data_IF_525222514911
#
_entry.id   IF_525222514911
#
_cell.length_a   1.000
_cell.length_b   1.000
_cell.length_c   1.000
_cell.angle_alpha   90.00
_cell.angle_beta   90.00
_cell.angle_gamma   90.00
#
_symmetry.space_group_name_H-M   'P 1'
#
loop_
_entity.id
_entity.type
_entity.pdbx_description
1 polymer ?
#
# COMPACT_ATOMS: atom_id res chain seq x y z
N UNK A 1 -6.54 2.94 8.28
CA UNK A 1 -5.80 3.21 9.50
C UNK A 1 -6.90 2.27 10.28
N UNK A 2 -5.83 1.19 11.44
CA UNK A 2 -6.67 -0.02 11.90
C UNK A 2 -6.40 0.92 13.73
N UNK A 3 -7.66 1.10 14.03
CA UNK A 3 -7.58 1.91 15.36
C UNK A 3 -7.69 1.12 16.48
N UNK A 4 -6.52 0.44 17.30
CA UNK A 4 -5.79 -0.36 18.04
C UNK A 4 -6.60 0.63 19.23
N UNK A 5 -7.17 -0.51 20.21
CA UNK A 5 -7.78 -0.03 21.72
C UNK A 5 -8.75 0.74 21.77
N UNK A 6 -9.68 0.84 21.19
CA UNK A 6 -10.84 1.08 21.91
C UNK A 6 -11.83 -0.65 22.61
N UNK A 7 -11.73 -0.38 24.07
CA UNK A 7 -12.96 -1.17 24.65
C UNK A 7 -14.58 -1.43 24.29
N UNK A 8 -14.94 -0.36 23.81
CA UNK A 8 -15.96 -0.51 23.66
C UNK A 8 -15.92 0.42 21.83
N UNK A 9 -16.81 -0.58 20.72
CA UNK A 9 -17.31 0.07 19.33
C UNK A 9 -18.49 0.79 19.53
N UNK A 10 -18.76 1.91 18.75
CA UNK A 10 -20.04 2.32 18.35
C UNK A 10 -20.88 1.58 17.40
N UNK A 11 -22.23 2.12 16.92
CA UNK A 11 -23.10 0.86 16.21
C UNK A 11 -22.33 0.90 14.84
N UNK A 12 -22.09 2.20 14.61
CA UNK A 12 -21.43 2.48 13.15
C UNK A 12 -20.25 1.49 12.79
N UNK A 13 -19.05 1.99 14.15
CA UNK A 13 -18.22 0.95 13.77
C UNK A 13 -18.38 -0.64 14.16
N UNK A 14 -19.03 -1.16 14.44
CA UNK A 14 -19.43 -2.16 14.93
C UNK A 14 -20.57 -2.74 13.61
N UNK A 15 -21.14 -1.37 12.79
CA UNK A 15 -21.74 -2.27 11.91
C UNK A 15 -20.52 -2.47 10.29
N UNK A 16 -19.67 -1.26 10.23
CA UNK A 16 -18.31 -1.69 9.29
C UNK A 16 -17.45 -3.03 9.87
N UNK A 17 -17.66 -3.20 10.52
CA UNK A 17 -16.60 -4.56 11.48
C UNK A 17 -17.21 -5.57 11.13
N UNK A 18 -18.50 -5.68 10.95
CA UNK A 18 -19.40 -7.06 10.76
C UNK A 18 -20.04 -6.98 9.05
N UNK A 19 -19.83 -6.08 8.59
CA UNK A 19 -20.22 -5.96 7.53
C UNK A 19 -21.66 -5.94 7.29
N UNK A 20 -22.62 -5.33 8.29
CA UNK A 20 -23.95 -5.16 8.31
C UNK A 20 -24.85 -4.03 8.17
N UNK A 21 -26.20 -3.40 8.03
CA UNK A 21 -26.49 -2.26 8.56
C UNK A 21 -26.61 -2.15 10.04
N UNK A 22 -26.23 -0.62 9.95
CA UNK A 22 -26.81 0.18 11.65
C UNK A 22 -27.91 -0.98 12.25
N UNK A 23 -29.17 -1.15 11.37
CA UNK A 23 -30.66 -1.81 11.91
C UNK A 23 -30.18 -3.42 11.97
N UNK A 24 -29.25 -3.87 11.37
CA UNK A 24 -29.21 -5.36 11.50
C UNK A 24 -28.18 -5.61 13.06
N UNK A 25 -27.32 -4.72 13.36
CA UNK A 25 -26.75 -4.36 14.87
C UNK A 25 -27.52 -4.30 15.88
N UNK A 26 -28.75 -3.17 15.48
CA UNK A 26 -29.54 -2.69 16.55
C UNK A 26 -30.33 -3.79 16.77
N UNK A 27 -30.45 -4.65 15.83
CA UNK A 27 -31.43 -6.01 15.56
C UNK A 27 -30.83 -6.86 16.86
N UNK A 28 -29.78 -6.89 16.47
CA UNK A 28 -28.58 -8.07 16.90
C UNK A 28 -28.74 -7.36 18.77
N UNK A 29 -28.36 -6.80 18.69
CA UNK A 29 -28.32 -6.47 20.23
C UNK A 29 -29.65 -6.43 20.89
N UNK A 30 -30.96 -6.16 19.80
CA UNK A 30 -32.38 -6.73 21.17
C UNK A 30 -32.02 -7.78 20.96
N UNK A 31 -31.72 -8.83 20.37
CA UNK A 31 -32.00 -10.63 20.38
C UNK A 31 -30.67 -10.82 21.14
N UNK A 32 -29.71 -10.37 21.76
CA UNK A 32 -29.17 -10.53 22.76
C UNK A 32 -27.61 -11.36 22.22
N UNK A 33 -27.63 -11.02 20.47
CA UNK A 33 -26.34 -11.60 20.22
C UNK A 33 -25.38 -11.07 20.13
N UNK A 34 -25.30 -9.49 20.20
CA UNK A 34 -24.30 -8.29 20.49
C UNK A 34 -24.16 -8.16 21.84
N UNK A 35 -22.86 -8.52 22.58
CA UNK A 35 -23.04 -7.52 23.80
C UNK A 35 -22.75 -6.02 24.04
N UNK A 36 -23.78 -5.27 24.66
CA UNK A 36 -24.16 -3.71 23.94
C UNK A 36 -24.18 -3.38 25.55
N UNK A 37 -23.97 -2.28 25.85
CA UNK A 37 -24.39 -1.65 27.01
C UNK A 37 -24.79 -0.25 26.50
N UNK A 38 -25.91 0.33 26.95
CA UNK A 38 -26.82 1.72 26.71
C UNK A 38 -26.09 2.76 27.66
N UNK A 39 -25.10 3.36 26.84
CA UNK A 39 -24.85 4.96 27.89
C UNK A 39 -25.25 6.42 27.36
N UNK A 40 -26.34 6.80 28.13
CA UNK A 40 -26.91 8.16 27.47
C UNK A 40 -27.95 7.94 26.41
N UNK A 41 -27.58 7.93 25.14
CA UNK A 41 -28.48 8.17 24.08
C UNK A 41 -27.72 7.29 22.86
N UNK A 42 -26.56 6.42 23.19
CA UNK A 42 -25.54 5.89 22.35
C UNK A 42 -25.83 4.38 23.06
N UNK A 43 -25.37 3.31 22.03
CA UNK A 43 -24.76 2.28 22.32
C UNK A 43 -23.10 1.95 22.37
N UNK A 44 -23.07 1.28 23.41
CA UNK A 44 -21.38 1.02 23.72
C UNK A 44 -21.24 -0.76 23.53
N UNK A 45 -20.56 -0.97 22.54
CA UNK A 45 -20.42 -2.51 21.69
C UNK A 45 -19.01 -3.00 22.51
N UNK A 46 -19.10 -4.25 23.18
CA UNK A 46 -18.19 -4.66 23.81
C UNK A 46 -17.09 -5.24 22.93
N UNK A 47 -15.81 -4.84 22.25
CA UNK A 47 -14.88 -4.70 21.08
C UNK A 47 -14.22 -6.35 20.65
N UNK A 48 -13.74 -6.94 22.35
CA UNK A 48 -13.45 -8.03 22.19
C UNK A 48 -14.15 -9.00 21.88
N UNK A 49 -15.20 -9.18 21.72
CA UNK A 49 -16.40 -10.18 21.49
C UNK A 49 -16.34 -9.99 19.92
N UNK A 50 -15.70 -9.54 19.14
CA UNK A 50 -15.22 -9.35 17.28
C UNK A 50 -13.85 -9.68 17.52
N UNK A 51 -13.01 -9.46 18.43
CA UNK A 51 -11.75 -9.89 18.34
C UNK A 51 -11.59 -11.57 18.31
N UNK A 52 -12.12 -12.26 17.44
CA UNK A 52 -11.37 -13.21 17.37
C UNK A 52 -9.56 -12.95 17.97
N UNK A 53 -9.57 -14.11 18.96
CA UNK A 53 -8.26 -14.32 19.87
C UNK A 53 -7.79 -15.10 18.91
N UNK A 54 -7.82 -15.08 17.22
CA UNK A 54 -6.56 -15.66 16.74
C UNK A 54 -5.47 -15.48 17.10
N UNK A 55 -4.84 -16.35 17.98
CA UNK A 55 -3.85 -16.92 18.72
C UNK A 55 -2.94 -17.25 17.11
N UNK A 56 -1.74 -16.12 17.26
CA UNK A 56 -1.00 -16.14 15.87
C UNK A 56 -0.36 -17.70 15.49
N UNK A 57 -1.19 -17.57 14.35
CA UNK A 57 -1.16 -19.52 13.95
C UNK A 57 0.13 -19.44 13.16
N UNK A 58 1.39 -20.41 13.89
CA UNK A 58 2.30 -20.81 13.33
C UNK A 58 2.29 -20.59 12.09
N UNK A 59 1.47 -21.19 10.83
CA UNK A 59 1.26 -21.00 9.79
C UNK A 59 0.97 -20.25 8.90
N UNK A 60 0.22 -19.31 9.93
CA UNK A 60 0.16 -18.03 8.92
C UNK A 60 1.17 -16.70 9.03
N UNK A 61 2.27 -16.85 10.40
CA UNK A 61 3.67 -16.16 10.31
C UNK A 61 4.68 -16.62 9.31
N UNK A 62 4.74 -18.11 9.00
CA UNK A 62 5.59 -19.01 8.05
C UNK A 62 5.13 -18.33 6.92
N UNK A 63 3.37 -18.56 6.33
CA UNK A 63 3.22 -17.54 5.13
C UNK A 63 3.33 -16.49 5.07
N UNK A 64 3.79 -15.71 5.84
CA UNK A 64 3.81 -14.23 5.74
C UNK A 64 5.51 -13.73 5.65
N UNK A 65 6.10 -14.66 6.22
CA UNK A 65 7.64 -14.73 5.97
C UNK A 65 7.87 -14.84 4.69
N UNK A 66 7.25 -16.12 4.14
CA UNK A 66 7.54 -16.78 3.09
C UNK A 66 6.98 -15.95 1.73
N UNK A 67 6.05 -15.40 1.90
CA UNK A 67 5.44 -13.71 1.34
C UNK A 67 6.16 -12.55 1.05
N UNK A 68 7.07 -12.14 2.25
CA UNK A 68 7.80 -11.13 2.03
C UNK A 68 9.34 -11.77 1.11
N UNK A 69 9.35 -13.16 1.54
CA UNK A 69 10.93 -13.44 0.69
C UNK A 69 10.58 -12.98 -0.25
N UNK A 70 9.43 -13.29 -1.11
CA UNK A 70 9.14 -13.72 -2.81
C UNK A 70 8.83 -11.86 -2.97
N UNK A 71 8.65 -11.32 -2.15
CA UNK A 71 8.69 -9.74 -2.53
C UNK A 71 9.80 -9.29 -3.11
N UNK A 72 10.35 -9.43 -1.74
CA UNK A 72 11.79 -9.23 -1.91
C UNK A 72 13.00 -9.64 -2.95
N UNK A 73 12.60 -11.08 -3.53
CA UNK A 73 13.11 -11.61 -4.90
C UNK A 73 12.54 -10.93 -6.06
N UNK A 74 11.24 -10.83 -6.42
CA UNK A 74 10.91 -10.02 -6.98
C UNK A 74 10.89 -8.60 -7.60
N UNK A 75 11.45 -8.14 -6.09
CA UNK A 75 11.88 -6.59 -6.16
C UNK A 75 13.26 -6.70 -6.91
N UNK A 76 14.20 -7.75 -6.47
CA UNK A 76 15.66 -7.47 -7.10
C UNK A 76 15.48 -7.83 -8.67
N UNK A 77 14.84 -8.65 -9.19
CA UNK A 77 14.00 -9.01 -10.96
C UNK A 77 13.79 -7.34 -11.67
N UNK A 78 13.19 -6.78 -10.82
CA UNK A 78 12.59 -5.69 -10.93
C UNK A 78 13.68 -4.52 -11.22
N UNK A 79 14.55 -4.40 -10.25
CA UNK A 79 15.28 -3.44 -10.44
C UNK A 79 16.52 -4.20 -11.20
N UNK A 80 16.99 -5.14 -11.59
CA UNK A 80 18.19 -5.74 -12.66
C UNK A 80 17.00 -5.63 -14.26
N UNK A 81 16.13 -5.58 -14.17
CA UNK A 81 15.37 -4.93 -15.33
C UNK A 81 14.92 -3.84 -15.82
N UNK A 82 15.22 -3.03 -14.90
CA UNK A 82 15.41 -1.97 -14.84
C UNK A 82 16.39 -1.14 -14.99
N UNK A 83 17.54 -1.77 -14.81
CA UNK A 83 19.26 -1.63 -14.88
C UNK A 83 19.33 -1.91 -16.43
N UNK A 84 18.70 -2.99 -17.16
CA UNK A 84 18.88 -3.70 -18.42
C UNK A 84 18.15 -2.76 -19.38
N UNK A 85 17.03 -2.28 -18.99
CA UNK A 85 16.37 -1.58 -19.92
C UNK A 85 17.43 0.17 -20.02
N UNK A 86 17.67 0.26 -19.49
CA UNK A 86 18.46 2.14 -18.84
C UNK A 86 19.48 1.65 -19.65
N UNK A 87 20.50 0.37 -19.52
CA UNK A 87 21.44 0.24 -20.74
C UNK A 87 21.36 0.47 -21.97
N UNK A 88 20.01 -0.92 -22.10
CA UNK A 88 19.84 -0.68 -24.00
C UNK A 88 19.30 1.00 -24.16
N UNK A 89 18.50 1.79 -23.51
CA UNK A 89 18.23 2.73 -23.70
C UNK A 89 19.52 3.95 -23.86
N UNK A 90 20.39 3.70 -23.23
CA UNK A 90 21.41 4.45 -23.31
C UNK A 90 22.48 4.41 -24.24
N UNK A 91 22.19 2.67 -24.40
CA UNK A 91 23.21 2.22 -25.80
C UNK A 91 22.68 3.00 -27.33
N UNK A 92 21.07 2.98 -27.11
CA UNK A 92 20.34 3.60 -28.44
C UNK A 92 20.63 5.14 -28.59
N UNK A 93 20.55 5.32 -27.49
CA UNK A 93 20.95 6.90 -27.68
C UNK A 93 22.59 7.74 -28.00
N UNK A 94 23.41 6.62 -27.81
CA UNK A 94 24.45 6.49 -28.27
C UNK A 94 24.85 6.15 -29.54
N UNK A 95 24.44 5.25 -30.07
CA UNK A 95 23.96 4.92 -31.62
C UNK A 95 23.39 6.14 -32.31
N UNK A 96 22.36 6.41 -32.00
CA UNK A 96 21.56 7.39 -32.95
C UNK A 96 22.54 8.67 -32.78
N UNK A 97 23.27 9.25 -31.70
CA UNK A 97 24.30 10.14 -31.83
C UNK A 97 25.32 9.92 -33.29
N UNK A 98 25.86 8.67 -33.04
CA UNK A 98 26.97 8.28 -33.95
C UNK A 98 26.20 8.59 -35.30
N UNK A 99 25.05 7.90 -35.36
CA UNK A 99 24.65 8.98 -36.99
C UNK A 99 24.17 10.25 -37.02
N UNK A 100 24.55 11.13 -36.08
CA UNK A 100 24.20 12.27 -36.43
C UNK A 100 25.65 12.80 -37.26
N UNK A 101 25.45 13.48 -38.24
CA UNK A 101 26.72 14.18 -38.82
C UNK A 101 26.81 15.14 -38.03
N UNK A 102 28.61 15.07 -38.01
CA UNK A 102 29.68 15.52 -37.21
C UNK A 102 28.85 17.43 -36.91
N UNK A 103 28.59 18.30 -37.73
CA UNK A 103 28.29 19.65 -37.80
C UNK A 103 26.86 19.32 -37.01
N UNK A 104 25.64 18.74 -36.88
CA UNK A 104 24.94 18.40 -36.03
C UNK A 104 25.08 18.70 -34.53
N UNK A 105 26.30 17.51 -34.79
CA UNK A 105 26.67 17.35 -32.99
C UNK A 105 27.31 18.56 -32.53
N UNK A 106 27.98 19.16 -32.77
CA UNK A 106 28.94 20.75 -33.07
C UNK A 106 27.87 21.30 -32.21
N UNK A 107 26.30 21.77 -33.22
CA UNK A 107 25.45 22.63 -33.31
C UNK A 107 24.71 22.50 -31.62
N UNK A 108 24.75 21.02 -31.36
CA UNK A 108 24.36 20.38 -29.76
C UNK A 108 25.33 20.55 -28.92
N UNK A 109 26.12 20.90 -28.99
CA UNK A 109 27.18 21.42 -27.70
C UNK A 109 26.83 22.54 -27.86
N UNK A 110 26.91 23.67 -28.70
CA UNK A 110 27.21 24.94 -28.55
C UNK A 110 25.86 25.35 -27.72
N UNK A 111 24.61 24.87 -28.06
CA UNK A 111 23.12 25.40 -27.59
C UNK A 111 23.36 24.93 -25.85
N UNK A 112 24.31 23.85 -25.41
CA UNK A 112 24.30 23.28 -23.98
C UNK A 112 25.11 24.44 -23.24
N UNK A 113 26.03 24.84 -24.22
CA UNK A 113 27.10 25.95 -23.37
C UNK A 113 26.22 27.80 -22.85
N UNK A 114 25.35 27.86 -23.74
CA UNK A 114 24.29 28.92 -23.52
C UNK A 114 23.89 29.15 -22.38
N UNK A 115 23.56 27.75 -21.83
CA UNK A 115 22.74 27.58 -20.64
C UNK A 115 23.11 27.55 -19.51
N UNK A 116 24.47 27.43 -19.68
CA UNK A 116 25.60 27.58 -18.13
C UNK A 116 25.94 28.92 -17.91
N UNK A 117 25.60 30.14 -18.95
CA UNK A 117 25.98 31.73 -18.93
C UNK A 117 24.69 32.57 -18.32
N UNK A 118 24.42 32.03 -17.42
CA UNK A 118 22.89 32.84 -16.37
C UNK A 118 23.18 32.55 -15.17
N UNK A 119 24.10 32.74 -14.47
CA UNK A 119 24.18 33.48 -12.90
C UNK A 119 24.03 34.96 -13.00
#
# INVERSE_FOLDING_TARGET
>A
MFRMDKKYLSVNEAAEHLNISDRAVRQRIKARTIQAEKVGNAWRIYSAQFREDTEPNPETHAMIDFLKSEIAEKNRHIAELTKTLQQQQTLLLIAEDKQRPWWARILASMKRQDHTIVT
#
